data_IF_270169241387
#
_entry.id   IF_270169241387
#
_cell.length_a   1.000
_cell.length_b   1.000
_cell.length_c   1.000
_cell.angle_alpha   90.00
_cell.angle_beta   90.00
_cell.angle_gamma   90.00
#
_symmetry.space_group_name_H-M   'P 1'
#
loop_
_entity.id
_entity.type
_entity.pdbx_description
1 polymer ?
#
# COMPACT_ATOMS: atom_id res chain seq x y z
N UNK A 1 -30.37 -23.64 -16.61
CA UNK A 1 -29.98 -22.32 -17.25
C UNK A 1 -29.61 -21.00 -16.32
N UNK A 2 -28.60 -21.15 -16.05
CA UNK A 2 -27.95 -20.25 -14.63
C UNK A 2 -26.60 -20.39 -14.85
N UNK A 3 -25.58 -19.64 -15.47
CA UNK A 3 -25.10 -18.18 -14.41
C UNK A 3 -24.26 -17.49 -15.33
N UNK A 4 -24.75 -16.30 -16.00
CA UNK A 4 -23.77 -15.44 -16.93
C UNK A 4 -23.23 -14.39 -15.44
N UNK A 5 -23.93 -13.92 -14.48
CA UNK A 5 -23.82 -13.06 -13.25
C UNK A 5 -22.47 -12.76 -12.83
N UNK A 6 -21.93 -14.11 -12.77
CA UNK A 6 -20.79 -13.62 -11.76
C UNK A 6 -19.93 -13.23 -12.11
N UNK A 7 -19.65 -13.38 -13.95
CA UNK A 7 -18.53 -12.92 -14.39
C UNK A 7 -18.94 -11.54 -14.57
N UNK A 8 -19.77 -10.97 -14.89
CA UNK A 8 -19.84 -9.62 -14.66
C UNK A 8 -19.54 -8.88 -13.55
N UNK A 9 -19.86 -10.23 -12.40
CA UNK A 9 -19.60 -9.44 -10.88
C UNK A 9 -18.27 -8.98 -10.51
N UNK A 10 -17.56 -9.95 -11.31
CA UNK A 10 -15.83 -10.58 -11.13
C UNK A 10 -15.12 -8.97 -11.89
N UNK A 11 -15.83 -8.85 -13.43
CA UNK A 11 -15.09 -7.63 -14.27
C UNK A 11 -15.84 -6.47 -13.48
N UNK A 12 -16.74 -6.25 -12.99
CA UNK A 12 -16.97 -5.05 -12.02
C UNK A 12 -16.01 -4.33 -10.78
N UNK A 13 -15.92 -6.09 -10.09
CA UNK A 13 -14.69 -5.77 -8.81
C UNK A 13 -13.48 -5.16 -9.87
N UNK A 14 -13.00 -5.82 -10.45
CA UNK A 14 -11.38 -5.98 -10.99
C UNK A 14 -11.50 -4.92 -12.21
N UNK A 15 -12.42 -3.18 -12.37
CA UNK A 15 -12.70 -2.40 -12.81
C UNK A 15 -12.49 -1.64 -11.75
N UNK A 16 -13.51 -1.56 -10.35
CA UNK A 16 -13.05 -1.27 -9.58
C UNK A 16 -11.75 -0.62 -8.96
N UNK A 17 -11.31 -1.91 -8.45
CA UNK A 17 -9.95 -2.02 -8.03
C UNK A 17 -8.40 -1.36 -9.23
N UNK A 18 -9.26 -1.14 -10.48
CA UNK A 18 -8.30 -0.66 -11.27
C UNK A 18 -8.23 0.79 -11.62
N UNK A 19 -9.53 1.65 -10.80
CA UNK A 19 -9.58 2.28 -10.61
C UNK A 19 -9.36 3.22 -9.45
N UNK A 20 -9.35 2.50 -8.22
CA UNK A 20 -8.53 2.44 -6.97
C UNK A 20 -7.12 2.84 -6.95
N UNK A 21 -6.61 2.00 -7.56
CA UNK A 21 -4.99 2.37 -8.03
C UNK A 21 -4.95 3.18 -8.59
N UNK A 22 -5.40 3.35 -9.72
CA UNK A 22 -5.48 4.14 -10.50
C UNK A 22 -5.14 5.79 -9.43
N UNK A 23 -6.36 6.13 -8.92
CA UNK A 23 -6.59 7.53 -8.18
C UNK A 23 -5.30 7.50 -7.11
N UNK A 24 -4.85 6.13 -6.39
CA UNK A 24 -3.57 6.06 -5.48
C UNK A 24 -2.49 6.63 -6.25
N UNK A 25 -2.04 6.29 -7.18
CA UNK A 25 -1.08 6.63 -8.24
C UNK A 25 -0.89 7.87 -8.62
N UNK A 26 -2.25 8.72 -9.13
CA UNK A 26 -2.53 10.22 -8.78
C UNK A 26 -2.01 10.99 -7.81
N UNK A 27 -2.53 10.25 -6.92
CA UNK A 27 -2.14 11.06 -5.39
C UNK A 27 -0.48 10.80 -4.58
N UNK A 28 -0.41 9.72 -5.71
CA UNK A 28 1.44 9.40 -5.18
C UNK A 28 2.33 10.35 -6.31
N UNK A 29 1.74 10.58 -7.17
CA UNK A 29 2.66 11.79 -8.43
C UNK A 29 2.33 13.34 -7.61
N UNK A 30 1.18 13.45 -7.07
CA UNK A 30 0.66 14.69 -6.74
C UNK A 30 1.96 14.79 -5.22
N UNK A 31 2.30 14.04 -4.64
CA UNK A 31 3.08 14.50 -3.07
C UNK A 31 4.26 14.09 -3.97
N UNK A 32 4.77 13.20 -4.32
CA UNK A 32 6.07 12.89 -4.32
C UNK A 32 7.23 13.41 -6.10
N UNK A 33 5.78 13.52 -7.25
CA UNK A 33 6.39 14.26 -8.49
C UNK A 33 5.91 12.55 -9.05
N UNK A 34 7.43 12.90 -10.35
CA UNK A 34 7.23 11.89 -11.43
C UNK A 34 8.50 10.67 -10.52
N UNK A 35 9.37 10.87 -9.54
CA UNK A 35 10.14 9.87 -9.00
C UNK A 35 9.15 9.64 -8.13
N UNK A 36 8.67 8.29 -8.06
CA UNK A 36 7.89 7.65 -7.16
C UNK A 36 8.79 6.76 -6.17
N UNK A 37 8.90 6.73 -4.39
CA UNK A 37 9.82 5.86 -3.84
C UNK A 37 9.79 4.22 -4.01
N UNK A 38 10.35 4.12 -3.77
CA UNK A 38 10.79 2.11 -4.24
C UNK A 38 10.15 1.84 -2.92
N UNK A 39 9.08 0.88 -2.92
CA UNK A 39 7.88 0.56 -1.79
C UNK A 39 8.47 0.97 -0.59
N UNK A 40 7.82 1.41 0.40
CA UNK A 40 8.09 1.68 1.79
C UNK A 40 8.12 0.32 2.49
N UNK A 41 9.14 -0.04 2.97
CA UNK A 41 9.35 -0.70 4.23
C UNK A 41 8.89 -0.67 5.17
N UNK A 42 7.30 -1.18 5.02
CA UNK A 42 6.32 -1.35 5.65
C UNK A 42 6.58 -2.30 6.91
N UNK A 43 6.96 -1.42 8.40
CA UNK A 43 6.87 -2.26 9.20
C UNK A 43 5.60 -2.76 9.11
N UNK A 44 6.28 -4.42 8.94
CA UNK A 44 5.51 -5.42 9.62
C UNK A 44 4.81 -5.22 10.77
N UNK A 45 3.36 -5.50 10.95
CA UNK A 45 2.72 -5.24 12.46
C UNK A 45 3.14 -6.18 13.20
N UNK A 46 4.06 -7.39 13.23
CA UNK A 46 4.66 -8.03 14.20
C UNK A 46 5.51 -7.53 14.80
N UNK A 47 5.82 -6.16 14.47
CA UNK A 47 6.99 -4.87 15.81
C UNK A 47 6.38 -4.34 16.36
N UNK A 48 5.27 -4.33 17.10
CA UNK A 48 4.88 -3.41 17.92
C UNK A 48 5.74 -3.24 19.52
N UNK A 49 6.86 -3.95 18.83
CA UNK A 49 7.96 -3.52 20.48
C UNK A 49 8.49 -2.56 19.98
N UNK A 50 9.72 -2.06 21.42
CA UNK A 50 10.48 -1.14 21.41
C UNK A 50 12.02 -1.46 20.80
N UNK A 51 11.76 -2.94 20.20
CA UNK A 51 12.68 -3.74 19.54
C UNK A 51 13.74 -2.64 18.46
N UNK A 52 12.99 -2.33 17.54
CA UNK A 52 13.43 -1.14 16.42
C UNK A 52 14.28 -0.08 17.06
N UNK A 53 13.70 0.56 18.13
CA UNK A 53 14.30 1.79 18.91
C UNK A 53 15.52 0.99 19.41
N UNK A 54 15.61 0.09 19.90
CA UNK A 54 16.82 -0.09 20.91
C UNK A 54 17.95 -0.60 19.47
N UNK A 55 17.66 -1.08 18.99
CA UNK A 55 18.76 -1.24 17.85
C UNK A 55 19.64 0.00 17.04
N UNK A 56 18.24 0.95 16.70
CA UNK A 56 18.68 2.20 16.50
C UNK A 56 18.81 3.66 16.77
N UNK A 57 18.48 3.31 18.08
CA UNK A 57 18.38 4.26 18.80
C UNK A 57 20.01 5.10 18.80
N UNK A 58 20.34 6.53 18.66
CA UNK A 58 21.46 6.99 18.55
C UNK A 58 22.62 6.66 19.72
N UNK A 59 23.90 6.95 19.53
CA UNK A 59 24.69 6.36 20.83
C UNK A 59 24.82 7.42 22.08
N UNK A 60 23.51 8.47 21.69
CA UNK A 60 23.82 9.64 22.48
C UNK A 60 22.88 9.37 23.49
N UNK A 61 21.64 8.82 23.29
CA UNK A 61 20.27 8.80 24.15
C UNK A 61 20.15 7.61 24.79
N UNK A 62 20.31 8.46 26.31
CA UNK A 62 19.75 7.59 27.33
C UNK A 62 18.47 7.62 27.59
#
# INVERSE_FOLDING_TARGET
MSEPVDDAAAASAAASAAAEEAARRRRLVEVFGDVLPEADDEPTAQNRNDQWYLENRPPHHE
#
